data_IF_081704326265
#
_entry.id   IF_081704326265
#
_cell.length_a   1.000
_cell.length_b   1.000
_cell.length_c   1.000
_cell.angle_alpha   90.00
_cell.angle_beta   90.00
_cell.angle_gamma   90.00
#
_symmetry.space_group_name_H-M   'P 1'
#
loop_
_entity.id
_entity.type
_entity.pdbx_description
1 polymer ?
#
# COMPACT_ATOMS: atom_id res chain seq x y z
N UNK A 1 -67.03 -0.02 -38.05
CA UNK A 1 -65.23 0.23 -37.96
C UNK A 1 -65.46 1.32 -36.86
N UNK A 2 -65.60 1.05 -35.31
CA UNK A 2 -66.07 2.06 -34.30
C UNK A 2 -64.33 2.36 -33.63
N UNK A 3 -64.81 3.19 -32.82
CA UNK A 3 -63.36 3.78 -32.28
C UNK A 3 -63.05 3.53 -30.66
N UNK A 4 -61.92 3.81 -30.25
CA UNK A 4 -61.47 4.59 -28.76
C UNK A 4 -61.49 3.12 -27.80
N UNK A 5 -60.62 3.63 -27.33
CA UNK A 5 -59.84 3.35 -25.71
C UNK A 5 -59.50 2.11 -25.11
N UNK A 6 -58.52 1.87 -24.73
CA UNK A 6 -58.34 2.06 -22.96
C UNK A 6 -56.63 1.49 -22.81
N UNK A 7 -56.01 2.63 -22.00
CA UNK A 7 -54.96 2.87 -20.80
C UNK A 7 -53.89 2.24 -21.26
N UNK A 8 -52.80 2.94 -20.59
CA UNK A 8 -51.33 3.18 -20.52
C UNK A 8 -51.02 1.86 -19.32
N UNK A 9 -50.12 1.29 -19.11
CA UNK A 9 -48.74 0.86 -18.24
C UNK A 9 -47.87 0.53 -18.54
N UNK A 10 -46.86 1.72 -17.81
CA UNK A 10 -45.09 2.19 -17.27
C UNK A 10 -44.85 0.40 -17.64
N UNK A 11 -43.60 0.34 -18.52
CA UNK A 11 -42.60 -0.43 -17.80
C UNK A 11 -41.07 -0.06 -18.26
N UNK A 12 -40.39 0.95 -17.76
CA UNK A 12 -38.91 1.25 -17.66
C UNK A 12 -38.29 0.04 -16.86
N UNK A 13 -37.53 -0.38 -18.24
CA UNK A 13 -36.71 -1.28 -17.91
C UNK A 13 -35.09 -0.67 -18.47
N UNK A 14 -34.57 -0.30 -18.55
CA UNK A 14 -33.44 0.73 -18.80
C UNK A 14 -32.26 -0.73 -17.91
N UNK A 15 -32.08 -1.66 -18.85
CA UNK A 15 -30.94 -2.31 -18.71
C UNK A 15 -29.44 -2.03 -19.21
N UNK A 16 -28.76 -0.91 -18.03
CA UNK A 16 -27.71 -0.65 -18.68
C UNK A 16 -26.46 -1.84 -18.20
N UNK A 17 -25.77 -1.53 -19.73
CA UNK A 17 -24.41 -2.60 -20.14
C UNK A 17 -23.50 -2.26 -19.39
N UNK A 18 -23.61 -3.18 -17.76
CA UNK A 18 -22.64 -3.07 -16.81
C UNK A 18 -21.23 -3.36 -17.54
N UNK A 19 -20.54 -2.02 -17.97
CA UNK A 19 -18.99 -2.16 -18.14
C UNK A 19 -17.95 -3.17 -17.07
N UNK A 20 -18.31 -4.25 -17.15
CA UNK A 20 -17.40 -4.86 -15.91
C UNK A 20 -15.69 -4.65 -16.92
N UNK A 21 -15.26 -3.82 -16.03
CA UNK A 21 -13.41 -3.47 -15.74
C UNK A 21 -13.18 -4.82 -15.43
N UNK A 22 -12.43 -5.98 -16.14
CA UNK A 22 -12.06 -7.01 -15.91
C UNK A 22 -10.79 -6.64 -14.39
N UNK A 23 -11.12 -7.07 -13.40
CA UNK A 23 -10.16 -6.89 -12.40
C UNK A 23 -9.70 -8.55 -12.25
N UNK A 24 -8.54 -8.64 -12.67
CA UNK A 24 -7.99 -9.68 -12.88
C UNK A 24 -8.39 -10.23 -10.80
N UNK A 25 -8.77 -11.34 -11.01
CA UNK A 25 -9.13 -11.65 -9.39
C UNK A 25 -7.70 -12.01 -8.73
N UNK A 26 -7.61 -10.99 -7.70
CA UNK A 26 -6.15 -11.76 -6.91
C UNK A 26 -5.64 -12.65 -6.42
N UNK A 27 -4.81 -13.78 -6.97
CA UNK A 27 -4.55 -14.91 -6.38
C UNK A 27 -3.66 -14.90 -5.07
N UNK A 28 -3.70 -15.51 -3.75
CA UNK A 28 -3.44 -15.33 -2.86
C UNK A 28 -2.79 -16.63 -2.08
N UNK A 29 -2.30 -17.32 -1.36
CA UNK A 29 -1.82 -18.27 -0.34
C UNK A 29 -1.27 -19.46 -1.04
N UNK A 30 -0.91 -20.90 -0.72
CA UNK A 30 -0.23 -21.20 -1.50
C UNK A 30 -1.27 -22.09 -1.99
N UNK A 31 -2.57 -22.12 -1.94
CA UNK A 31 -3.37 -22.88 -2.90
C UNK A 31 -3.70 -22.50 -3.94
N UNK A 32 -2.99 -20.98 -4.51
CA UNK A 32 -3.42 -20.37 -5.49
C UNK A 32 -4.91 -19.69 -5.69
N UNK A 33 -5.67 -19.33 -4.07
CA UNK A 33 -6.89 -18.94 -4.55
C UNK A 33 -7.07 -17.56 -4.25
N UNK A 34 -8.25 -17.04 -4.12
CA UNK A 34 -8.90 -15.34 -3.98
C UNK A 34 -8.73 -15.26 -2.24
N UNK A 35 -8.99 -14.56 -1.75
CA UNK A 35 -9.02 -13.93 -0.50
C UNK A 35 -10.15 -14.23 0.08
N UNK A 36 -10.20 -15.30 0.98
CA UNK A 36 -11.68 -15.32 1.78
C UNK A 36 -10.84 -16.24 3.61
N UNK A 37 -11.90 -16.14 4.37
CA UNK A 37 -11.82 -16.49 5.58
C UNK A 37 -10.80 -15.59 6.19
N UNK A 38 -10.23 -15.90 7.25
CA UNK A 38 -8.80 -15.07 7.91
C UNK A 38 -7.85 -15.82 7.31
N UNK A 39 -7.19 -14.41 6.94
CA UNK A 39 -5.29 -14.73 6.56
C UNK A 39 -4.17 -14.18 7.46
N UNK A 40 -3.26 -14.43 7.27
CA UNK A 40 -2.18 -14.18 7.92
C UNK A 40 -0.97 -13.97 7.08
N UNK A 41 -0.29 -13.06 6.91
CA UNK A 41 0.68 -12.96 6.79
C UNK A 41 2.02 -13.22 7.32
N UNK A 42 3.29 -13.60 6.40
CA UNK A 42 5.09 -14.09 7.24
C UNK A 42 5.29 -12.71 8.25
N UNK A 43 5.72 -12.94 9.52
CA UNK A 43 6.45 -11.99 10.12
C UNK A 43 7.71 -11.74 9.93
N UNK A 44 8.44 -12.55 9.09
CA UNK A 44 10.30 -12.28 8.62
C UNK A 44 9.86 -11.68 7.86
N UNK A 45 10.67 -10.04 7.77
CA UNK A 45 10.47 -9.22 7.02
C UNK A 45 11.91 -9.27 6.38
N UNK A 46 12.68 -10.61 6.38
CA UNK A 46 13.50 -10.72 4.93
C UNK A 46 12.77 -11.73 4.23
N UNK A 47 11.71 -12.38 4.45
CA UNK A 47 10.54 -13.06 3.90
C UNK A 47 10.20 -12.39 2.24
N UNK A 48 10.75 -13.33 0.97
CA UNK A 48 10.32 -12.37 -0.06
C UNK A 48 8.94 -12.83 -0.43
N UNK A 49 8.43 -13.40 0.36
CA UNK A 49 6.75 -13.58 -0.11
C UNK A 49 5.77 -12.80 0.97
N UNK A 50 6.66 -11.94 2.37
CA UNK A 50 6.26 -11.55 3.02
C UNK A 50 4.61 -10.45 2.30
N UNK A 51 4.38 -10.14 1.43
CA UNK A 51 3.36 -9.57 0.38
C UNK A 51 2.57 -10.61 0.63
N UNK A 52 2.19 -12.13 0.60
CA UNK A 52 1.41 -12.67 0.08
C UNK A 52 0.69 -13.03 1.68
N UNK A 53 -0.53 -13.30 1.27
CA UNK A 53 -1.67 -13.85 2.72
C UNK A 53 -2.60 -15.18 2.51
N UNK A 54 -1.90 -15.79 3.71
CA UNK A 54 -2.07 -17.48 3.40
C UNK A 54 -3.35 -17.40 4.66
N UNK A 55 -4.22 -18.27 3.87
CA UNK A 55 -5.42 -18.88 4.56
C UNK A 55 -5.02 -19.60 5.82
N UNK A 56 -5.71 -19.43 7.22
CA UNK A 56 -5.01 -19.75 8.33
C UNK A 56 -5.42 -21.44 8.05
N UNK A 57 -6.60 -21.59 7.33
CA UNK A 57 -6.65 -23.28 7.52
C UNK A 57 -5.93 -23.71 6.04
N UNK A 58 -5.36 -23.14 5.52
CA UNK A 58 -4.70 -23.70 4.32
C UNK A 58 -3.44 -24.07 4.94
N UNK A 59 -2.60 -23.32 5.87
CA UNK A 59 -1.49 -23.36 6.62
C UNK A 59 -1.96 -23.93 8.27
N UNK A 60 -2.56 -24.71 8.36
CA UNK A 60 -2.90 -25.33 9.90
C UNK A 60 -3.25 -24.68 10.99
N UNK A 61 -3.36 -23.22 10.62
CA UNK A 61 -3.42 -22.22 12.01
C UNK A 61 -5.14 -22.60 12.50
N UNK A 62 -5.55 -22.79 13.47
CA UNK A 62 -6.38 -22.84 13.94
C UNK A 62 -6.85 -21.23 14.72
N UNK A 63 -6.07 -20.53 15.36
CA UNK A 63 -6.52 -19.28 15.71
C UNK A 63 -5.03 -18.31 15.43
N UNK A 64 -5.30 -17.52 15.21
CA UNK A 64 -4.06 -16.04 15.23
C UNK A 64 -3.39 -16.36 16.28
N UNK A 65 -1.77 -16.60 16.03
CA UNK A 65 -0.53 -16.39 16.85
C UNK A 65 0.44 -15.02 16.96
N UNK A 66 0.90 -14.87 17.31
CA UNK A 66 1.35 -13.55 17.85
C UNK A 66 3.13 -13.08 17.10
N UNK A 67 3.15 -14.62 16.27
CA UNK A 67 4.27 -14.60 15.71
C UNK A 67 4.53 -15.77 14.64
N UNK A 68 4.43 -15.37 13.22
CA UNK A 68 3.86 -16.68 12.45
C UNK A 68 5.34 -16.65 11.05
N UNK A 69 5.47 -17.69 10.67
CA UNK A 69 5.98 -17.53 9.39
C UNK A 69 5.65 -18.53 8.44
N UNK A 70 6.15 -18.31 6.78
CA UNK A 70 5.24 -19.18 6.01
C UNK A 70 5.86 -20.44 6.06
N UNK A 71 5.33 -21.43 5.54
CA UNK A 71 6.61 -22.38 5.21
C UNK A 71 8.07 -22.27 4.40
N UNK A 72 8.00 -21.44 3.82
CA UNK A 72 9.46 -21.26 2.94
C UNK A 72 10.16 -20.53 3.74
N UNK A 73 9.72 -19.85 4.96
CA UNK A 73 10.69 -18.83 6.18
C UNK A 73 10.80 -20.19 7.57
N UNK A 74 10.05 -21.30 7.57
CA UNK A 74 10.00 -22.69 8.48
C UNK A 74 11.14 -23.09 7.93
N UNK A 75 11.41 -22.85 6.24
CA UNK A 75 12.48 -24.47 5.83
C UNK A 75 13.63 -24.01 5.46
N UNK A 76 13.75 -22.55 5.00
CA UNK A 76 15.23 -22.06 4.82
C UNK A 76 16.00 -21.86 6.08
N UNK A 77 17.05 -22.08 5.50
CA UNK A 77 18.39 -21.32 6.76
C UNK A 77 18.11 -20.34 6.64
N UNK A 78 19.09 -18.60 7.59
CA UNK A 78 19.04 -17.72 7.15
C UNK A 78 19.85 -16.99 6.31
N UNK A 79 20.40 -18.21 5.42
CA UNK A 79 21.23 -17.34 4.64
C UNK A 79 21.16 -17.64 2.80
N UNK A 80 20.47 -18.31 2.53
CA UNK A 80 19.66 -18.67 1.20
C UNK A 80 19.30 -17.50 0.02
N UNK A 81 19.73 -16.83 -0.73
CA UNK A 81 19.17 -15.68 -1.53
C UNK A 81 17.81 -16.54 -2.36
N UNK A 82 16.18 -15.89 -1.46
CA UNK A 82 15.21 -16.18 -1.87
C UNK A 82 15.40 -15.72 -3.42
N UNK A 83 14.29 -16.83 -4.55
CA UNK A 83 13.97 -15.84 -5.79
C UNK A 83 12.74 -14.65 -5.73
N UNK A 84 13.47 -13.69 -6.28
CA UNK A 84 12.86 -12.25 -6.24
C UNK A 84 10.99 -12.10 -6.35
N UNK A 85 10.22 -11.96 -5.55
CA UNK A 85 8.43 -11.94 -5.33
C UNK A 85 8.40 -10.80 -6.58
N UNK A 86 7.85 -11.30 -8.08
CA UNK A 86 7.47 -10.46 -9.00
C UNK A 86 6.08 -9.70 -8.41
N UNK A 87 5.27 -10.15 -7.50
CA UNK A 87 4.66 -9.08 -6.78
C UNK A 87 5.12 -8.18 -6.30
N UNK A 88 6.09 -7.76 -5.41
CA UNK A 88 6.25 -7.02 -4.85
C UNK A 88 7.34 -6.47 -5.57
N UNK A 89 7.25 -4.96 -5.67
CA UNK A 89 7.98 -3.80 -6.21
C UNK A 89 9.54 -4.37 -6.15
N UNK A 90 10.34 -4.09 -6.78
CA UNK A 90 11.85 -4.71 -6.23
C UNK A 90 12.51 -4.49 -5.45
N UNK A 91 13.24 -5.38 -4.63
CA UNK A 91 13.77 -4.62 -3.23
C UNK A 91 14.80 -3.22 -3.43
N UNK A 92 14.88 -3.15 -5.05
CA UNK A 92 15.51 -1.48 -5.39
C UNK A 92 14.70 -0.19 -5.63
N UNK A 93 13.11 -0.72 -5.58
CA UNK A 93 12.05 0.35 -5.52
C UNK A 93 12.64 1.53 -4.79
N UNK A 94 12.76 2.74 -5.02
CA UNK A 94 12.93 3.47 -3.77
C UNK A 94 11.21 4.04 -3.66
N UNK A 95 10.94 3.85 -2.12
CA UNK A 95 9.70 4.36 -1.80
C UNK A 95 9.69 5.80 -0.95
N UNK A 96 8.58 5.95 -0.67
CA UNK A 96 8.49 7.79 -0.24
C UNK A 96 9.37 7.49 1.01
N UNK A 97 9.49 6.44 2.01
CA UNK A 97 9.73 6.45 3.00
C UNK A 97 11.59 6.45 2.89
N UNK A 98 11.99 5.59 1.61
CA UNK A 98 13.52 5.65 1.62
C UNK A 98 13.69 7.51 0.97
N UNK A 99 13.32 8.14 0.36
CA UNK A 99 13.33 9.14 -0.18
C UNK A 99 13.04 10.63 1.23
N UNK A 100 12.37 10.32 2.23
CA UNK A 100 12.23 10.83 3.52
C UNK A 100 13.34 10.93 4.23
N UNK A 101 13.91 9.93 4.00
CA UNK A 101 14.97 8.90 4.79
C UNK A 101 16.67 10.07 4.40
N UNK A 102 16.75 9.92 2.73
CA UNK A 102 17.87 10.47 2.18
C UNK A 102 17.60 12.45 2.47
N UNK A 103 16.41 12.57 2.33
CA UNK A 103 16.36 13.78 2.66
C UNK A 103 16.26 14.47 4.19
N UNK A 104 16.39 13.78 5.48
CA UNK A 104 16.77 13.76 6.65
C UNK A 104 18.17 13.78 6.77
N UNK A 105 18.54 12.69 6.13
CA UNK A 105 20.19 12.31 5.96
C UNK A 105 21.14 13.42 5.31
N UNK A 106 20.54 14.52 4.77
CA UNK A 106 21.19 15.35 3.70
C UNK A 106 20.73 16.63 4.69
N UNK A 107 20.11 16.65 5.43
CA UNK A 107 19.71 17.93 6.00
C UNK A 107 21.23 18.30 7.41
N UNK A 108 20.83 19.25 7.85
CA UNK A 108 22.00 19.12 9.12
C UNK A 108 21.24 18.41 10.08
N UNK A 109 22.10 18.02 11.43
CA UNK A 109 21.91 17.02 12.39
C UNK A 109 20.74 16.24 11.66
N UNK A 110 20.44 15.84 10.75
CA UNK A 110 19.67 14.83 10.85
C UNK A 110 17.48 14.88 11.10
N UNK A 111 17.96 16.22 10.48
CA UNK A 111 16.36 16.69 10.89
C UNK A 111 15.86 17.80 10.10
N UNK A 112 14.68 17.42 10.50
CA UNK A 112 13.85 18.56 8.95
C UNK A 112 12.57 18.87 8.85
N UNK A 113 11.80 20.21 8.96
CA UNK A 113 10.32 20.11 8.61
C UNK A 113 9.98 19.64 7.63
N UNK A 114 8.40 19.60 7.23
CA UNK A 114 7.35 19.14 6.48
C UNK A 114 7.78 19.71 4.98
N UNK A 115 8.21 21.03 4.93
CA UNK A 115 8.70 21.85 4.00
C UNK A 115 9.88 21.61 3.26
N UNK A 116 10.86 21.66 3.94
CA UNK A 116 12.38 20.87 3.60
C UNK A 116 12.33 19.85 3.21
N UNK A 117 11.60 18.59 4.04
CA UNK A 117 11.77 17.72 2.86
C UNK A 117 10.83 17.30 1.96
N UNK A 118 10.03 18.21 1.57
CA UNK A 118 9.00 18.04 0.12
C UNK A 118 9.61 18.60 -0.51
N UNK A 119 10.43 19.69 -0.52
CA UNK A 119 11.42 20.61 -1.53
C UNK A 119 12.36 19.39 -1.68
N UNK A 120 13.24 19.01 -0.84
CA UNK A 120 14.28 17.96 -1.17
C UNK A 120 13.34 16.84 -1.56
N UNK A 121 12.61 16.05 -1.41
CA UNK A 121 11.58 14.62 -2.37
C UNK A 121 11.48 15.49 -4.33
N UNK A 122 10.96 16.96 -3.83
CA UNK A 122 10.56 17.54 -5.30
C UNK A 122 11.91 17.52 -6.14
N UNK A 123 12.76 17.81 -5.29
CA UNK A 123 14.32 18.29 -6.28
C UNK A 123 14.50 17.42 -7.09
N UNK A 124 14.96 16.10 -5.88
CA UNK A 124 16.01 14.78 -6.52
C UNK A 124 14.64 13.18 -6.93
N UNK A 125 13.43 13.82 -6.68
CA UNK A 125 13.13 12.22 -6.86
C UNK A 125 11.15 12.67 -8.25
N UNK A 126 11.68 14.02 -9.06
CA UNK A 126 10.55 14.85 -9.59
C UNK A 126 10.00 13.45 -10.43
N UNK A 127 10.71 13.00 -11.19
CA UNK A 127 10.14 11.90 -12.25
C UNK A 127 9.01 10.45 -11.52
N UNK A 128 9.79 10.30 -10.00
CA UNK A 128 9.03 9.30 -9.31
C UNK A 128 7.56 9.67 -8.93
N UNK A 129 7.82 10.67 -8.84
CA UNK A 129 6.41 11.18 -7.90
C UNK A 129 5.04 10.98 -8.36
N UNK A 130 4.12 10.85 -7.92
CA UNK A 130 2.66 11.04 -8.13
C UNK A 130 2.28 12.01 -8.22
N UNK A 131 1.74 12.97 -9.18
CA UNK A 131 1.46 14.14 -9.75
C UNK A 131 0.20 14.75 -9.34
N UNK A 132 -0.76 13.39 -9.67
CA UNK A 132 -2.10 13.35 -9.85
C UNK A 132 -2.59 14.56 -8.19
N UNK A 133 -3.84 15.05 -8.34
CA UNK A 133 -3.99 15.81 -7.52
C UNK A 133 -5.42 15.17 -6.94
N UNK A 134 -4.83 15.51 -5.40
CA UNK A 134 -5.90 15.05 -4.68
C UNK A 134 -7.41 15.24 -5.32
N UNK A 135 -8.45 14.89 -4.30
CA UNK A 135 -9.90 15.51 -4.89
C UNK A 135 -10.50 16.71 -3.55
N UNK A 136 -9.66 16.61 -2.70
CA UNK A 136 -9.92 18.17 -1.61
C UNK A 136 -9.88 19.32 -2.01
N UNK A 137 -10.24 19.93 -1.25
CA UNK A 137 -10.52 21.21 -1.83
C UNK A 137 -9.13 21.97 -2.36
N UNK A 138 -7.77 21.57 -1.34
CA UNK A 138 -6.50 21.96 -1.58
C UNK A 138 -5.49 21.60 -2.86
N UNK A 139 -6.38 20.56 -3.09
CA UNK A 139 -5.83 20.30 -4.39
C UNK A 139 -4.78 19.69 -4.54
N UNK A 140 -4.11 19.40 -3.42
CA UNK A 140 -2.54 19.27 -3.28
C UNK A 140 -1.87 17.96 -4.42
N UNK A 141 -0.65 18.05 -4.85
CA UNK A 141 -0.21 16.21 -5.08
C UNK A 141 -0.32 15.04 -4.04
N UNK A 142 -1.27 14.09 -4.36
CA UNK A 142 -0.98 12.80 -3.52
C UNK A 142 0.25 12.71 -3.26
N UNK A 143 1.12 12.56 -4.05
CA UNK A 143 3.08 12.58 -3.17
C UNK A 143 2.87 13.03 -1.92
N UNK A 144 2.78 14.46 -1.82
CA UNK A 144 2.68 15.27 -0.91
C UNK A 144 2.00 14.83 0.53
N UNK A 145 0.80 14.28 0.24
CA UNK A 145 -0.32 13.72 0.94
C UNK A 145 0.88 12.06 1.98
N UNK A 146 1.31 11.72 0.65
CA UNK A 146 1.83 10.54 1.17
C UNK A 146 3.07 10.32 1.79
N UNK A 147 4.00 11.68 1.52
CA UNK A 147 4.89 11.85 2.21
C UNK A 147 4.04 12.31 3.71
N UNK A 148 3.56 12.98 4.20
CA UNK A 148 2.86 13.38 5.14
C UNK A 148 2.24 12.60 5.97
N UNK A 149 1.69 11.63 5.51
CA UNK A 149 1.08 10.25 6.17
C UNK A 149 2.28 9.51 6.73
N UNK A 150 3.23 8.83 5.85
CA UNK A 150 4.41 8.32 6.34
C UNK A 150 4.89 8.91 7.47
N UNK A 151 5.37 10.54 7.75
CA UNK A 151 5.82 11.10 8.67
C UNK A 151 5.37 10.92 9.69
N UNK A 152 3.82 10.65 10.00
CA UNK A 152 3.32 10.69 10.89
C UNK A 152 2.43 8.89 11.49
N UNK A 153 2.84 8.32 10.70
CA UNK A 153 2.35 6.74 11.15
C UNK A 153 3.62 5.91 10.78
N UNK A 154 5.03 5.95 10.15
CA UNK A 154 6.13 5.29 9.94
C UNK A 154 6.86 5.62 11.57
N UNK A 155 7.28 4.64 11.72
CA UNK A 155 8.50 4.33 13.27
C UNK A 155 9.61 4.45 13.01
N UNK A 156 9.92 5.16 11.48
CA UNK A 156 11.44 5.31 11.15
C UNK A 156 11.37 7.18 11.07
N UNK A 157 10.17 7.06 11.34
CA UNK A 157 10.56 8.92 11.35
C UNK A 157 9.67 9.35 13.17
N UNK A 158 9.94 10.18 13.64
CA UNK A 158 9.30 10.95 14.64
C UNK A 158 9.36 12.97 14.72
N UNK A 159 8.74 12.79 15.75
CA UNK A 159 9.06 14.32 16.05
C UNK A 159 10.04 14.98 16.85
N UNK A 160 10.61 15.85 16.30
CA UNK A 160 11.93 16.60 17.24
C UNK A 160 11.05 17.01 18.47
N UNK A 161 11.41 16.46 19.68
CA UNK A 161 10.86 16.50 21.04
C UNK A 161 11.00 18.71 21.86
N UNK A 162 11.72 18.91 21.11
CA UNK A 162 11.35 20.64 21.36
C UNK A 162 11.40 21.24 20.33
N UNK A 163 11.64 21.14 19.16
CA UNK A 163 11.44 22.07 17.65
C UNK A 163 10.18 21.35 17.15
N UNK A 164 8.85 22.44 17.33
CA UNK A 164 7.40 22.18 16.59
C UNK A 164 7.69 21.80 14.80
N UNK A 165 6.92 21.06 14.76
CA UNK A 165 7.21 20.97 13.20
C UNK A 165 8.19 19.90 12.41
N UNK A 166 9.45 20.16 13.19
CA UNK A 166 10.59 19.36 13.02
C UNK A 166 10.22 17.60 13.38
N UNK A 167 10.75 16.79 12.02
CA UNK A 167 10.72 15.10 12.26
C UNK A 167 12.47 15.49 12.16
N UNK A 168 12.80 13.69 12.82
CA UNK A 168 14.14 12.98 12.47
C UNK A 168 13.85 11.74 12.87
N UNK A 169 15.05 11.06 12.40
CA UNK A 169 15.41 9.54 11.91
C UNK A 169 15.55 9.18 13.32
N UNK A 170 14.46 7.95 13.31
CA UNK A 170 14.75 7.13 15.18
C UNK A 170 15.94 6.54 14.75
N UNK A 171 17.01 6.88 15.67
CA UNK A 171 18.48 6.02 15.90
C UNK A 171 18.19 4.90 16.61
#
# INVERSE_FOLDING_TARGET
MDETSLDSFSDTSEKQLKKSSKRKEKLYCICEGESFGEMIACDNKACSDRSNWYHMDCVGLESTPETWFCPQCQTSPRDVAMPENHFRKPALSTTYGDMISNALRSMDRTQGTFKEICEYVEAHYQSQLNWKLESDQRKSPVWKSSVRKILFSNNRFKRHPVLKGVFCLVS
#
